data_IF_195181677246
#
_entry.id   IF_195181677246
#
_cell.length_a   1.000
_cell.length_b   1.000
_cell.length_c   1.000
_cell.angle_alpha   90.00
_cell.angle_beta   90.00
_cell.angle_gamma   90.00
#
_symmetry.space_group_name_H-M   'P 1'
#
loop_
_entity.id
_entity.type
_entity.pdbx_description
1 polymer ?
#
# COMPACT_ATOMS: atom_id res chain seq x y z
N UNK A 1 26.97 -4.82 -9.77
CA UNK A 1 27.07 -5.94 -9.29
C UNK A 1 25.44 -5.65 -8.05
N UNK A 2 25.77 -4.61 -7.18
CA UNK A 2 24.77 -4.60 -6.27
C UNK A 2 23.13 -4.23 -6.77
N UNK A 3 22.94 -3.15 -7.94
CA UNK A 3 22.05 -2.38 -8.33
C UNK A 3 21.56 -3.64 -9.60
N UNK A 4 22.34 -4.43 -10.07
CA UNK A 4 21.67 -5.65 -11.15
C UNK A 4 20.88 -6.42 -10.23
N UNK A 5 21.22 -7.22 -9.15
CA UNK A 5 20.36 -7.71 -8.01
C UNK A 5 18.71 -7.82 -8.05
N UNK A 6 19.28 -6.11 -7.51
CA UNK A 6 17.87 -5.63 -7.32
C UNK A 6 16.97 -5.18 -8.42
N UNK A 7 17.42 -5.20 -9.50
CA UNK A 7 17.00 -4.52 -11.12
C UNK A 7 15.96 -5.89 -11.35
N UNK A 8 16.33 -7.91 -10.76
CA UNK A 8 16.03 -9.05 -11.37
C UNK A 8 14.63 -9.37 -9.94
N UNK A 9 14.76 -8.43 -9.22
CA UNK A 9 13.45 -9.20 -8.35
C UNK A 9 12.22 -9.84 -8.95
N UNK A 10 11.73 -10.27 -8.96
CA UNK A 10 10.18 -10.61 -9.16
C UNK A 10 9.23 -9.79 -9.01
N UNK A 11 9.42 -9.22 -7.42
CA UNK A 11 8.67 -8.36 -7.18
C UNK A 11 8.56 -6.99 -7.80
N UNK A 12 9.51 -6.43 -8.65
CA UNK A 12 10.09 -5.11 -8.97
C UNK A 12 9.13 -4.90 -10.81
N UNK A 13 9.04 -6.65 -11.95
CA UNK A 13 8.81 -6.50 -12.63
C UNK A 13 7.80 -6.33 -13.66
N UNK A 14 6.79 -5.45 -12.31
CA UNK A 14 5.34 -5.42 -13.50
C UNK A 14 5.13 -4.20 -13.93
N UNK A 15 4.75 -4.08 -15.06
CA UNK A 15 4.90 -2.93 -15.69
C UNK A 15 3.50 -2.37 -14.94
N UNK A 16 2.61 -1.02 -13.89
CA UNK A 16 2.23 -0.71 -13.25
C UNK A 16 1.26 0.16 -14.30
N UNK A 17 -0.71 -0.29 -14.21
CA UNK A 17 -1.25 0.58 -15.62
C UNK A 17 -1.58 2.09 -14.45
N UNK A 18 -1.69 2.64 -14.94
CA UNK A 18 -1.88 3.88 -14.56
C UNK A 18 -2.75 4.69 -13.42
N UNK A 19 -4.01 3.33 -13.13
CA UNK A 19 -4.79 3.47 -12.41
C UNK A 19 -4.22 3.12 -11.14
N UNK A 20 -3.27 1.90 -11.83
CA UNK A 20 -2.61 1.58 -9.66
C UNK A 20 -1.73 2.50 -9.42
N UNK A 21 -1.28 3.14 -10.23
CA UNK A 21 -0.44 4.34 -9.48
C UNK A 21 -0.82 5.50 -8.67
N UNK A 22 -2.04 5.89 -9.65
CA UNK A 22 -2.89 6.47 -8.76
C UNK A 22 -3.94 6.13 -7.53
N UNK A 23 -4.38 4.89 -7.50
CA UNK A 23 -4.92 4.32 -6.42
C UNK A 23 -3.64 4.34 -4.93
N UNK A 24 -2.53 4.08 -5.34
CA UNK A 24 -1.61 3.66 -4.33
C UNK A 24 -1.12 4.76 -3.79
N UNK A 25 -0.72 6.10 -4.73
CA UNK A 25 -0.41 7.54 -4.19
C UNK A 25 -1.92 7.67 -3.13
N UNK A 26 -2.78 7.64 -4.01
CA UNK A 26 -4.24 8.27 -3.08
C UNK A 26 -4.25 7.36 -1.59
N UNK A 27 -3.81 6.36 -1.96
CA UNK A 27 -4.27 5.72 -0.66
C UNK A 27 -3.02 6.03 0.27
N UNK A 28 -1.84 6.27 -0.19
CA UNK A 28 -1.02 7.11 1.03
C UNK A 28 -0.88 8.18 1.56
N UNK A 29 -1.78 8.99 0.77
CA UNK A 29 -2.10 10.23 0.74
C UNK A 29 -2.80 10.03 1.85
N UNK A 30 -3.74 9.64 1.59
CA UNK A 30 -5.43 9.46 2.53
C UNK A 30 -5.29 9.12 3.68
N UNK A 31 -3.94 8.05 4.08
CA UNK A 31 -3.66 7.67 4.88
C UNK A 31 -2.63 8.23 6.17
N UNK A 32 -3.07 9.44 5.22
CA UNK A 32 -1.62 10.81 6.54
C UNK A 32 -2.57 11.15 7.59
N UNK A 33 -1.70 11.01 8.60
CA UNK A 33 -2.28 12.35 9.82
C UNK A 33 -2.33 13.51 9.35
N UNK A 34 -2.18 13.99 8.84
CA UNK A 34 -2.02 15.53 8.28
C UNK A 34 -3.18 15.43 7.65
N UNK A 35 -3.52 14.55 6.22
CA UNK A 35 -4.53 14.80 5.75
C UNK A 35 -5.92 14.56 6.20
N UNK A 36 -6.13 14.03 7.82
CA UNK A 36 -7.22 13.46 8.00
C UNK A 36 -7.66 15.13 9.05
N UNK A 37 -6.03 15.86 9.72
CA UNK A 37 -6.50 16.93 10.36
C UNK A 37 -6.86 17.98 9.31
N UNK A 38 -6.61 18.40 7.87
CA UNK A 38 -6.98 19.01 7.23
C UNK A 38 -8.58 18.83 6.85
N UNK A 39 -8.64 17.65 6.44
CA UNK A 39 -10.40 17.37 5.95
C UNK A 39 -11.55 17.17 7.26
N UNK A 40 -10.49 17.48 8.80
CA UNK A 40 -11.74 17.45 9.60
C UNK A 40 -11.79 19.20 9.79
N UNK A 41 -10.51 20.06 9.43
CA UNK A 41 -10.57 21.60 9.75
C UNK A 41 -11.50 21.94 8.71
N UNK A 42 -11.58 21.34 6.90
CA UNK A 42 -12.13 22.18 6.21
C UNK A 42 -13.23 21.56 6.60
N UNK A 43 -14.39 19.99 7.22
CA UNK A 43 -15.59 20.11 7.60
C UNK A 43 -16.05 21.13 8.44
N UNK A 44 -15.70 21.52 9.46
CA UNK A 44 -15.52 22.47 10.90
C UNK A 44 -16.16 23.61 9.49
N UNK A 45 -15.06 24.31 8.56
CA UNK A 45 -14.85 25.55 8.26
C UNK A 45 -16.36 25.26 7.52
N UNK A 46 -16.68 24.27 6.35
CA UNK A 46 -18.07 24.28 5.77
C UNK A 46 -19.07 24.31 6.66
N UNK A 47 -18.72 23.59 7.79
CA UNK A 47 -20.48 23.88 9.08
C UNK A 47 -20.42 25.36 9.27
N UNK A 48 -19.41 25.72 9.64
CA UNK A 48 -19.33 27.44 10.12
C UNK A 48 -19.97 28.08 8.97
N UNK A 49 -19.66 28.10 7.91
CA UNK A 49 -19.82 28.74 6.66
C UNK A 49 -20.90 28.75 6.18
N UNK A 50 -22.00 27.04 6.16
CA UNK A 50 -23.63 26.74 6.12
C UNK A 50 -23.55 27.81 7.01
N UNK A 51 -23.79 27.24 8.78
CA UNK A 51 -24.41 27.93 9.33
C UNK A 51 -24.65 29.60 9.34
N UNK A 52 -23.66 30.39 9.25
CA UNK A 52 -23.11 31.71 8.96
C UNK A 52 -24.69 32.21 8.16
N UNK A 53 -24.57 31.37 6.28
CA UNK A 53 -25.29 31.74 5.09
C UNK A 53 -26.82 31.35 5.68
N UNK A 54 -26.91 30.09 6.59
CA UNK A 54 -28.41 30.26 6.81
C UNK A 54 -29.12 31.07 7.62
N UNK A 55 -28.03 31.93 8.85
CA UNK A 55 -28.52 33.02 9.49
C UNK A 55 -28.62 34.37 8.23
N UNK A 56 -28.17 34.31 7.73
CA UNK A 56 -28.33 35.73 6.25
C UNK A 56 -29.54 35.26 5.53
N UNK A 57 -29.90 34.47 5.53
CA UNK A 57 -31.39 33.88 5.09
C UNK A 57 -31.15 33.75 2.99
N UNK A 58 -29.86 33.14 3.11
CA UNK A 58 -29.58 32.50 1.83
C UNK A 58 -29.44 30.67 2.04
N UNK A 59 -30.15 30.13 2.03
CA UNK A 59 -29.86 28.90 2.91
C UNK A 59 -29.44 27.53 1.32
N UNK A 60 -28.12 27.96 1.68
CA UNK A 60 -27.47 26.68 0.35
C UNK A 60 -27.52 25.40 0.24
N UNK A 61 -27.46 25.31 2.00
CA UNK A 61 -27.19 23.68 2.21
C UNK A 61 -28.45 23.49 3.84
N UNK A 62 -29.34 23.37 4.01
CA UNK A 62 -30.38 23.54 4.63
C UNK A 62 -30.36 22.04 6.31
N UNK A 63 -30.29 22.49 7.15
CA UNK A 63 -29.82 21.11 7.87
C UNK A 63 -31.21 19.90 7.74
N UNK A 64 -30.97 19.11 7.61
CA UNK A 64 -29.44 18.22 7.76
C UNK A 64 -29.07 17.83 6.81
N UNK A 65 -27.72 18.82 6.20
CA UNK A 65 -26.41 19.13 5.14
C UNK A 65 -26.71 18.08 4.13
N UNK A 66 -27.58 17.52 3.21
CA UNK A 66 -27.98 16.66 2.66
C UNK A 66 -26.56 16.42 1.31
N UNK A 67 -26.13 17.37 0.64
CA UNK A 67 -24.93 17.50 -0.04
C UNK A 67 -24.21 16.68 0.42
N UNK A 68 -23.27 17.55 1.59
CA UNK A 68 -22.10 17.48 2.53
C UNK A 68 -22.50 15.29 3.18
N UNK A 69 -23.29 14.93 3.46
CA UNK A 69 -23.55 13.72 3.41
C UNK A 69 -23.60 13.00 2.47
N UNK A 70 -24.33 13.73 1.13
CA UNK A 70 -24.42 12.71 0.01
C UNK A 70 -22.80 12.42 -0.29
N UNK A 71 -22.03 13.48 -0.48
CA UNK A 71 -20.40 13.57 -1.10
C UNK A 71 -19.44 12.68 0.27
N UNK A 72 -20.12 12.54 1.64
CA UNK A 72 -18.76 11.81 2.40
C UNK A 72 -19.61 10.61 2.20
N UNK A 73 -20.61 10.43 2.45
CA UNK A 73 -20.93 8.57 1.81
C UNK A 73 -20.54 8.29 0.64
N UNK A 74 -20.54 8.98 -0.60
CA UNK A 74 -19.57 8.41 -1.77
C UNK A 74 -18.21 8.15 -1.52
N UNK A 75 -17.72 9.04 -1.20
CA UNK A 75 -16.08 9.22 -1.05
C UNK A 75 -15.94 7.54 0.18
N UNK A 76 -16.64 7.75 1.39
CA UNK A 76 -16.20 6.52 2.57
C UNK A 76 -16.55 5.12 1.79
N UNK A 77 -17.85 5.07 0.41
CA UNK A 77 -18.02 3.71 0.14
C UNK A 77 -16.90 3.54 -1.17
N UNK A 78 -15.97 4.39 -1.69
CA UNK A 78 -15.43 4.59 -2.79
C UNK A 78 -13.81 4.08 -2.08
N UNK A 79 -13.67 4.37 -0.71
CA UNK A 79 -12.70 4.05 0.30
C UNK A 79 -12.56 2.80 0.20
N UNK A 80 -13.01 1.58 0.59
CA UNK A 80 -13.23 0.25 0.91
C UNK A 80 -12.88 -0.66 -0.46
N UNK A 81 -13.18 -0.25 -1.95
CA UNK A 81 -12.27 -0.86 -3.06
C UNK A 81 -11.17 -0.63 -2.63
N UNK A 82 -10.30 1.53 -3.03
CA UNK A 82 -9.85 1.35 -3.54
C UNK A 82 -8.45 0.70 -2.36
N UNK A 83 -8.75 0.89 -0.97
CA UNK A 83 -7.71 0.08 0.07
C UNK A 83 -8.05 -1.06 -0.14
N UNK A 84 -8.83 -2.16 -0.45
CA UNK A 84 -8.52 -3.81 -0.63
C UNK A 84 -8.11 -4.07 -2.34
N UNK A 85 -7.94 -3.02 -3.15
CA UNK A 85 -6.81 -3.36 -4.63
C UNK A 85 -5.71 -3.11 -4.14
N UNK A 86 -5.89 -1.89 -3.28
CA UNK A 86 -3.94 -1.77 -2.81
C UNK A 86 -3.81 -2.90 -1.86
N UNK A 87 -4.48 -3.44 -1.17
CA UNK A 87 -4.30 -4.56 -0.14
C UNK A 87 -4.12 -5.97 -1.06
N UNK A 88 -4.63 -6.10 -2.32
CA UNK A 88 -4.71 -7.23 -3.12
C UNK A 88 -3.49 -7.55 -4.02
N UNK A 89 -2.68 -5.99 -3.94
CA UNK A 89 -1.66 -5.70 -4.73
C UNK A 89 -0.11 -6.31 -3.52
N UNK A 90 -0.42 -5.69 -2.87
CA UNK A 90 0.54 -5.84 -1.64
C UNK A 90 0.95 -7.43 -1.07
N UNK A 91 -0.19 -8.21 -1.22
CA UNK A 91 -0.39 -9.45 -0.93
C UNK A 91 0.23 -10.44 -2.33
N UNK A 92 0.31 -9.99 -3.49
CA UNK A 92 0.62 -10.39 -4.04
C UNK A 92 2.01 -10.15 -4.64
N UNK A 93 2.42 -9.17 -4.13
CA UNK A 93 3.90 -8.95 -4.18
C UNK A 93 4.43 -9.67 -3.04
N UNK A 94 4.27 -9.81 -2.13
CA UNK A 94 4.50 -10.76 -0.72
C UNK A 94 4.46 -11.89 -0.98
N UNK A 95 3.75 -12.43 -1.35
CA UNK A 95 3.69 -13.80 -2.29
C UNK A 95 4.75 -14.09 -3.02
N UNK A 96 5.24 -13.54 -4.03
CA UNK A 96 6.16 -13.55 -4.97
C UNK A 96 7.47 -13.44 -4.41
N UNK A 97 7.67 -12.31 -3.32
CA UNK A 97 9.11 -12.58 -2.45
C UNK A 97 9.06 -13.63 -1.92
N UNK A 98 8.30 -14.37 -1.22
CA UNK A 98 8.52 -15.36 -0.03
C UNK A 98 8.63 -16.49 -1.23
N UNK A 99 8.35 -16.66 -2.42
CA UNK A 99 8.44 -17.56 -3.19
C UNK A 99 9.57 -17.45 -3.53
N UNK A 100 10.38 -16.29 -3.73
CA UNK A 100 11.65 -15.79 -4.37
C UNK A 100 12.75 -16.19 -2.96
N UNK A 101 12.36 -15.75 -1.89
CA UNK A 101 13.25 -15.99 -0.67
C UNK A 101 13.09 -17.67 -0.59
N UNK A 102 12.10 -18.55 -0.70
CA UNK A 102 12.27 -20.25 -0.72
C UNK A 102 13.04 -20.61 -1.72
N UNK A 103 13.11 -20.20 -2.84
CA UNK A 103 13.95 -20.89 -3.54
C UNK A 103 15.45 -20.05 -3.66
N UNK A 104 16.03 -19.06 -3.10
CA UNK A 104 17.03 -18.69 -2.89
C UNK A 104 17.36 -20.02 -1.66
N UNK A 105 16.66 -19.66 -0.54
CA UNK A 105 16.82 -20.82 0.65
C UNK A 105 17.18 -22.19 0.15
N UNK A 106 16.50 -22.43 -0.59
CA UNK A 106 16.59 -24.20 -1.10
C UNK A 106 17.92 -24.26 -2.12
N UNK A 107 18.58 -23.02 -2.44
CA UNK A 107 19.61 -23.27 -3.41
C UNK A 107 20.90 -22.82 -2.36
N UNK A 108 20.77 -22.33 -1.73
CA UNK A 108 21.68 -22.22 -0.49
C UNK A 108 22.18 -23.23 0.51
N UNK A 109 20.87 -24.00 0.95
CA UNK A 109 20.86 -25.25 1.55
C UNK A 109 21.75 -26.50 0.78
N UNK A 110 21.37 -26.66 -0.32
CA UNK A 110 21.72 -27.54 -1.55
C UNK A 110 23.77 -27.25 -1.35
N UNK A 111 23.78 -26.14 -1.62
CA UNK A 111 25.66 -25.30 -1.39
C UNK A 111 26.15 -25.87 -0.50
N UNK A 112 25.53 -25.76 0.73
CA UNK A 112 25.78 -25.87 2.30
C UNK A 112 26.07 -27.13 2.28
N UNK A 113 25.27 -28.21 1.75
CA UNK A 113 25.23 -29.41 2.14
C UNK A 113 26.54 -29.99 0.98
N UNK A 114 26.63 -29.44 0.21
CA UNK A 114 28.04 -29.81 -0.91
C UNK A 114 29.28 -29.39 -0.39
N UNK A 115 28.85 -28.21 0.47
CA UNK A 115 30.75 -27.72 0.80
C UNK A 115 30.78 -28.81 2.15
N UNK A 116 29.94 -29.08 3.07
CA UNK A 116 29.51 -29.61 4.29
C UNK A 116 30.21 -31.33 4.08
N UNK A 117 29.93 -32.21 2.83
CA UNK A 117 30.62 -33.16 1.84
C UNK A 117 31.78 -33.84 1.63
N UNK A 118 32.45 -32.06 0.82
CA UNK A 118 33.42 -31.68 0.79
C UNK A 118 34.75 -32.04 1.88
N UNK A 119 33.98 -31.13 3.12
CA UNK A 119 34.82 -31.14 4.04
C UNK A 119 34.94 -32.31 5.08
N UNK A 120 34.03 -33.31 4.98
CA UNK A 120 34.00 -34.26 5.47
C UNK A 120 34.57 -35.54 4.52
N UNK A 121 34.65 -35.27 3.30
CA UNK A 121 35.28 -35.88 2.24
C UNK A 121 36.92 -35.58 2.91
N UNK A 122 37.41 -34.64 2.70
CA UNK A 122 39.45 -34.20 3.24
C UNK A 122 39.48 -34.40 4.73
N UNK A 123 38.54 -34.30 5.50
CA UNK A 123 38.99 -35.03 7.15
C UNK A 123 39.47 -36.45 6.95
N UNK A 124 38.24 -37.42 6.01
CA UNK A 124 38.96 -38.51 5.79
C UNK A 124 39.94 -38.80 5.54
N UNK A 125 40.52 -38.12 4.36
CA UNK A 125 41.64 -37.81 4.17
C UNK A 125 43.21 -38.14 4.96
N UNK A 126 42.75 -37.03 6.22
CA UNK A 126 43.54 -36.75 7.13
C UNK A 126 43.76 -37.43 8.45
N UNK A 127 42.79 -38.07 8.09
CA UNK A 127 43.27 -39.43 9.03
C UNK A 127 43.69 -40.42 8.50
#
# INVERSE_FOLDING_TARGET
MKKEEIKNHPAISHKRTFGQIAAENFAKWAGSWTFIIIFCFFLILWVITNSIWIILGRSWDSYPFILLNLILSTIAALQAPVILMSQNREAQIDRLRAEYDYTVNKKAEKEIREIKEQLNRIERKLR
#
